data_IF_909573962438
#
_entry.id   IF_909573962438
#
_cell.length_a   1.000
_cell.length_b   1.000
_cell.length_c   1.000
_cell.angle_alpha   90.00
_cell.angle_beta   90.00
_cell.angle_gamma   90.00
#
_symmetry.space_group_name_H-M   'P 1'
#
loop_
_entity.id
_entity.type
_entity.pdbx_description
1 polymer ?
#
# COMPACT_ATOMS: atom_id res chain seq x y z
N UNK A 1 4.80 8.85 -16.81
CA UNK A 1 5.80 9.52 -16.29
C UNK A 1 6.38 10.73 -16.43
N UNK A 2 7.38 10.97 -16.83
CA UNK A 2 8.32 12.05 -17.00
C UNK A 2 7.30 13.21 -16.65
N UNK A 3 5.95 13.76 -17.55
CA UNK A 3 5.46 14.60 -16.78
C UNK A 3 4.80 15.13 -15.12
N UNK A 4 4.76 13.68 -14.57
CA UNK A 4 4.46 13.45 -12.91
C UNK A 4 5.34 13.47 -12.67
N UNK A 5 6.88 13.35 -12.56
CA UNK A 5 7.96 13.38 -12.10
C UNK A 5 8.32 14.75 -11.57
N UNK A 6 8.50 15.71 -13.48
CA UNK A 6 8.68 17.05 -13.57
C UNK A 6 7.60 17.74 -12.89
N UNK A 7 6.32 17.73 -12.94
CA UNK A 7 5.38 18.10 -11.35
C UNK A 7 5.39 17.71 -10.23
N UNK A 8 5.76 16.40 -9.66
CA UNK A 8 6.13 15.92 -8.54
C UNK A 8 7.26 16.51 -7.68
N UNK A 9 8.51 17.23 -8.26
CA UNK A 9 9.50 17.30 -7.76
C UNK A 9 9.31 19.02 -7.42
N UNK A 10 8.67 19.97 -7.68
CA UNK A 10 8.44 20.98 -6.95
C UNK A 10 7.64 21.13 -5.34
N UNK A 11 6.61 19.97 -5.93
CA UNK A 11 5.75 19.45 -4.65
C UNK A 11 6.83 18.65 -3.40
N UNK A 12 7.78 17.96 -3.62
CA UNK A 12 8.80 17.37 -2.70
C UNK A 12 9.64 18.12 -2.18
N UNK A 13 10.65 19.23 -2.97
CA UNK A 13 11.45 20.71 -2.55
C UNK A 13 10.36 21.30 -1.27
N UNK A 14 9.12 20.87 -1.98
CA UNK A 14 8.41 22.76 -0.67
C UNK A 14 8.14 21.22 0.33
N UNK A 15 7.86 19.98 0.43
CA UNK A 15 8.05 19.06 1.49
C UNK A 15 9.16 19.52 2.54
N UNK A 16 10.10 19.45 1.58
CA UNK A 16 11.27 18.73 2.78
C UNK A 16 11.89 20.55 3.46
N UNK A 17 11.27 21.82 2.69
CA UNK A 17 11.58 22.61 3.37
C UNK A 17 10.78 23.12 4.69
N UNK A 18 9.60 22.60 4.33
CA UNK A 18 8.67 22.34 5.40
C UNK A 18 8.61 21.10 6.82
N UNK A 19 9.61 20.08 6.41
CA UNK A 19 10.16 19.18 7.25
C UNK A 19 8.88 18.17 7.42
N UNK A 20 8.34 17.59 6.07
CA UNK A 20 6.88 16.88 6.05
C UNK A 20 7.40 15.72 5.35
N UNK A 21 6.47 14.60 5.51
CA UNK A 21 6.83 13.82 4.64
C UNK A 21 5.16 13.55 3.93
N UNK A 22 6.24 13.35 1.99
CA UNK A 22 4.57 13.42 1.18
C UNK A 22 4.83 11.46 0.92
N UNK A 23 3.34 11.22 1.27
CA UNK A 23 3.48 9.92 0.44
C UNK A 23 2.32 9.73 -0.03
N UNK A 24 2.80 9.15 -1.29
CA UNK A 24 1.84 8.72 -2.26
C UNK A 24 1.73 7.19 -2.36
N UNK A 25 0.35 6.94 -3.19
CA UNK A 25 -0.25 5.83 -3.30
C UNK A 25 -0.05 4.50 -4.70
N UNK A 26 0.43 3.84 -4.33
CA UNK A 26 0.49 3.12 -6.15
C UNK A 26 -0.94 2.39 -6.11
N UNK A 27 -1.28 2.80 -7.68
CA UNK A 27 -2.75 2.31 -8.35
C UNK A 27 -2.58 1.58 -9.43
N UNK A 28 -2.88 0.42 -9.43
CA UNK A 28 -3.01 -0.17 -10.81
C UNK A 28 -3.80 0.99 -11.71
N UNK A 29 -3.02 0.15 -12.99
CA UNK A 29 -3.73 1.17 -13.78
C UNK A 29 -3.90 2.95 -13.93
N UNK A 30 -2.49 3.23 -12.81
CA UNK A 30 -2.23 4.72 -12.87
C UNK A 30 -0.82 4.71 -13.32
N UNK A 31 -0.05 5.86 -12.76
CA UNK A 31 1.24 5.97 -13.30
C UNK A 31 2.25 5.47 -12.03
N UNK A 32 1.49 5.07 -11.31
CA UNK A 32 2.69 4.22 -10.68
C UNK A 32 1.94 2.35 -10.21
N UNK A 33 1.43 2.21 -11.24
CA UNK A 33 0.63 1.43 -11.53
C UNK A 33 1.24 -0.59 -10.89
N UNK A 34 2.51 -0.32 -10.51
CA UNK A 34 3.57 -1.48 -10.22
C UNK A 34 4.65 -0.75 -9.19
N UNK A 35 5.56 -1.78 -8.79
CA UNK A 35 6.62 -1.66 -8.21
C UNK A 35 7.57 -1.25 -8.78
N UNK A 36 7.91 -1.52 -10.15
CA UNK A 36 9.05 -1.13 -11.26
C UNK A 36 8.72 0.12 -11.32
N UNK A 37 7.54 0.55 -11.93
CA UNK A 37 7.16 2.19 -12.00
C UNK A 37 7.00 3.30 -10.76
N UNK A 38 6.70 2.48 -9.53
CA UNK A 38 6.93 2.89 -8.34
C UNK A 38 7.88 3.82 -8.06
N UNK A 39 8.75 2.46 -7.86
CA UNK A 39 10.54 2.56 -8.15
C UNK A 39 11.28 3.92 -8.62
N UNK A 40 10.92 3.42 -10.14
CA UNK A 40 11.61 4.84 -11.35
C UNK A 40 11.03 6.21 -11.03
N UNK A 41 9.47 6.52 -10.01
CA UNK A 41 9.25 7.34 -9.48
C UNK A 41 10.26 7.96 -8.12
N UNK A 42 10.41 7.28 -7.52
CA UNK A 42 11.10 7.30 -6.00
C UNK A 42 12.80 7.75 -6.59
N UNK A 43 13.34 6.90 -7.43
CA UNK A 43 14.73 7.12 -7.70
C UNK A 43 14.97 8.61 -8.54
N UNK A 44 13.99 8.78 -9.68
CA UNK A 44 13.97 10.04 -10.44
C UNK A 44 13.72 11.46 -9.64
N UNK A 45 13.06 11.11 -8.03
CA UNK A 45 13.07 12.73 -7.47
C UNK A 45 13.93 12.75 -5.96
N UNK A 46 14.60 10.78 -5.75
CA UNK A 46 15.68 10.85 -4.86
C UNK A 46 15.56 12.09 -3.56
N UNK A 47 14.50 11.95 -3.02
CA UNK A 47 14.25 12.56 -1.67
C UNK A 47 13.50 11.97 -0.33
N UNK A 48 14.57 11.62 0.74
CA UNK A 48 13.44 10.58 1.73
C UNK A 48 12.24 11.43 2.25
N UNK A 49 12.10 12.29 1.81
CA UNK A 49 10.61 12.93 2.42
C UNK A 49 9.91 12.57 1.37
N UNK A 50 10.03 11.99 -0.03
CA UNK A 50 8.94 11.46 -0.72
C UNK A 50 8.73 9.83 -0.29
N UNK A 51 7.82 9.31 0.45
CA UNK A 51 7.77 7.62 0.68
C UNK A 51 6.15 7.29 0.12
N UNK A 52 5.71 5.80 0.68
CA UNK A 52 4.68 5.47 0.83
C UNK A 52 3.81 5.45 1.29
N UNK A 53 2.75 5.01 1.07
CA UNK A 53 0.85 4.51 1.27
C UNK A 53 1.27 3.12 0.61
N UNK A 54 1.30 2.05 1.39
CA UNK A 54 1.53 1.07 0.77
C UNK A 54 -0.30 0.33 1.18
N UNK A 55 -1.14 0.21 -0.05
CA UNK A 55 -2.33 -0.07 -0.35
C UNK A 55 -2.25 -1.55 -1.04
N UNK A 56 -1.84 -2.87 -0.76
CA UNK A 56 -1.25 -4.19 -1.29
C UNK A 56 -3.19 -4.18 -2.67
N UNK A 57 -3.81 -4.17 -1.97
CA UNK A 57 -5.45 -4.13 -2.99
C UNK A 57 -5.15 -3.10 -4.31
N UNK A 58 -4.80 -2.09 -3.88
CA UNK A 58 -4.59 -0.73 -5.15
C UNK A 58 -3.75 -1.60 -6.33
N UNK A 59 -2.65 -2.43 -6.13
CA UNK A 59 -1.74 -2.87 -7.02
C UNK A 59 -2.47 -4.14 -8.14
N UNK A 60 -3.93 -4.32 -7.04
CA UNK A 60 -4.63 -5.57 -7.43
C UNK A 60 -5.76 -5.33 -8.78
N UNK A 61 -5.82 -6.34 -9.94
CA UNK A 61 -7.05 -5.81 -10.62
C UNK A 61 -7.66 -7.63 -11.01
N UNK A 62 -9.16 -7.61 -11.61
CA UNK A 62 -9.10 -9.38 -12.19
C UNK A 62 -7.93 -9.68 -12.61
N UNK A 63 -7.02 -9.03 -13.51
CA UNK A 63 -6.17 -9.76 -14.35
C UNK A 63 -4.94 -10.23 -13.81
N UNK A 64 -4.93 -9.61 -11.99
CA UNK A 64 -3.40 -9.88 -12.09
C UNK A 64 -3.71 -10.47 -10.27
N UNK A 65 -5.18 -10.60 -9.47
CA UNK A 65 -5.33 -10.78 -8.09
C UNK A 65 -5.21 -11.91 -7.57
N UNK A 66 -5.03 -13.05 -8.30
CA UNK A 66 -4.92 -14.81 -8.33
C UNK A 66 -2.51 -14.32 -8.29
N UNK A 67 -1.87 -13.74 -8.94
CA UNK A 67 -0.59 -13.35 -8.59
C UNK A 67 -0.29 -12.63 -6.95
N UNK A 68 -0.86 -12.38 -6.44
CA UNK A 68 -1.25 -10.98 -5.12
C UNK A 68 0.48 -11.11 -4.32
N UNK A 69 0.51 -12.24 -4.46
CA UNK A 69 1.13 -12.90 -3.06
C UNK A 69 3.07 -12.20 -3.51
N UNK A 70 2.85 -12.68 -5.18
CA UNK A 70 4.50 -12.21 -6.04
C UNK A 70 3.91 -10.68 -5.98
N UNK A 71 3.09 -10.40 -6.12
CA UNK A 71 2.98 -8.67 -6.16
C UNK A 71 3.59 -8.36 -4.97
N UNK A 72 3.06 -8.66 -3.52
CA UNK A 72 2.85 -7.76 -2.29
C UNK A 72 4.70 -7.92 -2.06
N UNK A 73 4.98 -9.35 -2.25
CA UNK A 73 6.66 -9.84 -2.15
C UNK A 73 7.77 -8.81 -3.16
N UNK A 74 7.44 -8.28 -4.37
CA UNK A 74 7.97 -7.77 -5.28
C UNK A 74 7.67 -6.11 -4.83
N UNK A 75 6.96 -5.98 -4.28
CA UNK A 75 5.96 -4.23 -3.72
C UNK A 75 7.06 -4.07 -2.75
N UNK A 76 7.37 -5.31 -1.39
CA UNK A 76 7.93 -5.07 -0.15
C UNK A 76 9.61 -5.00 -0.62
N UNK A 77 9.96 -5.72 -1.23
CA UNK A 77 11.16 -5.63 -1.75
C UNK A 77 11.80 -4.46 -2.72
N UNK A 78 11.05 -4.00 -3.65
CA UNK A 78 11.21 -3.19 -3.87
C UNK A 78 11.26 -1.59 -3.34
N UNK A 79 10.04 -1.41 -2.55
CA UNK A 79 10.17 -0.11 -1.95
C UNK A 79 9.77 -0.39 -0.47
N UNK A 80 9.78 -1.24 0.13
CA UNK A 80 9.82 -1.54 1.63
C UNK A 80 10.23 -0.61 2.08
N UNK A 81 11.68 -0.30 2.52
CA UNK A 81 12.01 0.71 3.17
C UNK A 81 11.56 2.37 3.03
N UNK A 82 10.86 2.92 1.92
CA UNK A 82 10.14 4.11 2.10
C UNK A 82 8.84 3.79 2.17
N UNK A 83 7.86 2.29 3.01
CA UNK A 83 6.63 2.45 3.37
C UNK A 83 6.40 3.65 4.78
N UNK A 84 5.89 4.36 4.62
CA UNK A 84 5.29 5.54 5.53
C UNK A 84 4.00 5.08 6.31
N UNK A 85 3.07 4.50 5.44
CA UNK A 85 1.72 3.84 6.24
C UNK A 85 1.57 2.71 5.29
N UNK A 86 0.69 1.93 5.86
CA UNK A 86 0.04 0.89 5.29
C UNK A 86 -1.53 0.93 5.45
N UNK A 87 -1.89 1.01 3.94
CA UNK A 87 -3.49 0.63 3.94
C UNK A 87 -4.19 -0.97 4.19
N UNK A 88 -5.18 -1.17 5.26
CA UNK A 88 -5.62 -2.19 5.03
C UNK A 88 -7.09 -2.46 4.62
N UNK A 89 -6.97 -2.68 3.65
CA UNK A 89 -8.46 -3.31 2.80
C UNK A 89 -8.34 -4.94 2.34
N UNK A 90 -9.74 -4.93 2.59
CA UNK A 90 -10.05 -6.62 1.72
C UNK A 90 -10.88 -6.35 -0.17
N UNK A 91 -10.75 -7.68 -0.61
CA UNK A 91 -11.54 -7.77 -1.83
C UNK A 91 -12.38 -8.75 -1.71
N UNK A 92 -13.14 -8.91 -3.06
CA UNK A 92 -14.20 -9.89 -3.56
C UNK A 92 -13.73 -10.00 -4.92
N UNK A 93 -14.03 -11.20 -5.68
CA UNK A 93 -14.37 -11.08 -6.95
C UNK A 93 -15.22 -11.47 -7.44
N UNK A 94 -16.52 -10.35 -7.54
CA UNK A 94 -18.27 -10.58 -8.01
C UNK A 94 -18.29 -10.08 -9.36
N UNK A 95 -18.53 -10.71 -10.04
CA UNK A 95 -19.51 -10.49 -11.85
C UNK A 95 -18.07 -10.03 -12.49
N UNK A 96 -17.24 -10.63 -12.80
CA UNK A 96 -15.69 -10.43 -13.23
C UNK A 96 -14.87 -8.91 -12.61
N UNK A 97 -15.38 -8.68 -11.51
CA UNK A 97 -14.96 -7.66 -10.63
C UNK A 97 -14.06 -7.66 -9.59
N UNK A 98 -12.89 -6.99 -9.45
CA UNK A 98 -12.30 -7.18 -7.84
C UNK A 98 -13.15 -5.70 -7.51
N UNK A 99 -13.88 -5.88 -6.29
CA UNK A 99 -14.59 -5.19 -5.40
C UNK A 99 -13.81 -4.83 -3.76
N UNK A 100 -13.34 -3.90 -3.54
CA UNK A 100 -12.72 -3.57 -1.94
C UNK A 100 -13.82 -3.65 -1.29
N UNK A 101 -13.10 -3.88 -0.28
CA UNK A 101 -14.54 -4.37 0.66
C UNK A 101 -13.71 -4.64 2.93
N UNK A 102 -13.94 -4.45 3.67
CA UNK A 102 -13.70 -4.10 4.60
C UNK A 102 -12.61 -5.61 5.54
N UNK A 103 -11.34 -4.75 6.25
CA UNK A 103 -10.70 -6.49 6.36
C UNK A 103 -11.11 -7.57 6.99
N UNK A 104 -10.98 -8.57 6.45
CA UNK A 104 -11.46 -10.00 7.23
C UNK A 104 -12.77 -10.27 6.24
N UNK A 105 -13.56 -9.90 5.50
CA UNK A 105 -14.71 -10.08 4.79
C UNK A 105 -14.49 -10.28 3.35
N UNK A 106 -13.50 -10.41 2.70
CA UNK A 106 -13.20 -11.06 1.36
C UNK A 106 -11.89 -11.52 1.45
N UNK A 107 -10.70 -11.89 0.25
CA UNK A 107 -10.03 -12.97 -0.36
C UNK A 107 -8.79 -12.46 0.39
N UNK A 108 -8.12 -11.53 0.96
CA UNK A 108 -6.89 -11.17 1.14
C UNK A 108 -6.28 -11.94 2.37
N UNK A 109 -4.93 -12.27 1.67
CA UNK A 109 -4.11 -12.78 2.54
C UNK A 109 -3.15 -12.04 3.57
N UNK A 110 -2.98 -11.70 4.74
CA UNK A 110 -2.34 -10.12 5.11
C UNK A 110 -1.06 -10.56 5.63
N UNK A 111 -0.89 -12.37 6.20
CA UNK A 111 0.54 -12.41 6.45
C UNK A 111 1.75 -12.50 6.06
N UNK A 112 1.86 -11.49 4.88
CA UNK A 112 2.98 -11.57 4.47
C UNK A 112 3.35 -9.50 4.35
N UNK A 113 1.92 -9.19 4.50
CA UNK A 113 2.27 -7.83 4.87
C UNK A 113 2.35 -7.73 6.70
N UNK A 114 1.46 -8.31 6.76
CA UNK A 114 1.88 -8.06 9.03
C UNK A 114 3.26 -8.66 9.21
N UNK A 115 3.73 -9.62 8.79
CA UNK A 115 5.02 -9.97 8.98
C UNK A 115 6.21 -9.24 8.97
N UNK A 116 6.06 -8.93 7.31
CA UNK A 116 7.06 -7.77 7.15
C UNK A 116 6.58 -6.15 7.65
N UNK A 117 5.65 -5.64 8.23
CA UNK A 117 5.24 -5.03 9.27
C UNK A 117 6.07 -5.28 10.59
N UNK A 118 5.80 -6.43 11.20
CA UNK A 118 6.16 -6.77 12.71
C UNK A 118 8.19 -6.69 12.29
N UNK A 119 8.48 -7.24 11.01
CA UNK A 119 10.00 -7.79 11.33
C UNK A 119 10.67 -6.15 10.85
N UNK A 120 10.43 -5.39 10.05
CA UNK A 120 11.01 -4.14 9.58
C UNK A 120 10.59 -2.82 9.95
N UNK A 121 8.99 -2.56 10.29
CA UNK A 121 8.35 -1.65 10.79
C UNK A 121 7.60 -1.63 11.81
N UNK A 122 8.15 -1.91 12.97
CA UNK A 122 7.35 -2.60 14.25
C UNK A 122 6.34 -1.29 14.75
N UNK A 123 6.99 0.22 14.45
CA UNK A 123 6.08 1.50 14.57
C UNK A 123 4.88 1.74 13.57
N UNK A 124 5.03 1.21 12.71
CA UNK A 124 4.27 1.74 11.49
C UNK A 124 2.59 1.89 11.82
N UNK A 125 1.93 2.98 11.41
CA UNK A 125 0.73 3.05 11.15
C UNK A 125 0.02 2.42 10.17
N UNK A 126 -1.11 1.53 10.37
CA UNK A 126 -1.64 0.81 9.55
C UNK A 126 -3.37 1.91 9.75
N UNK A 127 -4.00 2.20 8.85
CA UNK A 127 -5.28 2.34 8.42
C UNK A 127 -6.02 1.33 8.35
N UNK A 128 -7.53 1.18 8.84
CA UNK A 128 -8.31 0.54 8.04
C UNK A 128 -9.15 1.26 6.70
N UNK A 129 -9.31 0.35 5.62
CA UNK A 129 -10.11 1.19 5.07
C UNK A 129 -11.04 0.33 4.33
N UNK A 130 -12.17 0.58 3.83
CA UNK A 130 -13.50 -0.02 3.66
C UNK A 130 -14.28 -0.22 4.31
N UNK A 131 -13.88 0.34 5.83
CA UNK A 131 -14.76 -0.01 6.97
C UNK A 131 -15.51 0.98 7.48
N UNK A 132 -16.72 0.94 7.84
CA UNK A 132 -17.77 1.68 8.81
C UNK A 132 -17.79 1.96 10.18
N UNK A 133 -18.76 2.65 11.01
CA UNK A 133 -18.46 2.25 12.46
C UNK A 133 -18.88 0.57 12.93
N UNK A 134 -19.75 0.23 12.03
CA UNK A 134 -20.19 -0.94 12.45
C UNK A 134 -19.50 -2.39 11.97
N UNK A 135 -18.37 -2.05 11.23
CA UNK A 135 -17.42 -3.56 10.86
C UNK A 135 -16.40 -3.15 11.55
N UNK A 136 -15.79 -1.87 11.61
CA UNK A 136 -14.82 -1.05 12.14
C UNK A 136 -13.83 -2.29 13.21
N UNK A 137 -14.69 -2.39 14.49
CA UNK A 137 -14.19 -3.29 15.67
C UNK A 137 -14.01 -4.58 15.05
N UNK A 138 -14.46 -5.15 14.41
CA UNK A 138 -14.42 -6.59 13.50
C UNK A 138 -13.29 -6.44 13.17
N UNK A 139 -13.48 -5.93 11.81
CA UNK A 139 -11.95 -5.41 11.07
C UNK A 139 -10.58 -5.51 12.02
N UNK A 140 -10.44 -4.37 12.98
CA UNK A 140 -9.83 -4.72 13.77
C UNK A 140 -9.24 -6.10 14.80
N UNK A 141 -10.11 -6.66 15.15
CA UNK A 141 -9.94 -7.48 16.18
C UNK A 141 -9.35 -8.70 14.98
N UNK A 142 -9.81 -8.80 13.64
CA UNK A 142 -9.12 -9.77 12.62
C UNK A 142 -7.88 -9.84 12.72
N UNK A 143 -7.37 -8.41 12.04
CA UNK A 143 -6.34 -8.22 11.80
C UNK A 143 -4.65 -8.41 12.73
N UNK A 144 -5.44 -8.00 14.22
CA UNK A 144 -4.80 -8.19 15.27
C UNK A 144 -4.48 -9.26 15.55
N UNK A 145 -5.66 -10.00 15.60
CA UNK A 145 -5.28 -11.89 15.93
C UNK A 145 -4.27 -12.32 14.70
N UNK A 146 -4.09 -11.83 13.59
CA UNK A 146 -3.24 -12.41 12.06
C UNK A 146 -2.30 -11.17 12.48
N UNK A 147 -1.97 -10.42 13.26
CA UNK A 147 -0.71 -10.08 13.62
C UNK A 147 0.17 -10.64 14.60
N UNK A 148 -0.59 -11.27 15.88
CA UNK A 148 -0.22 -12.17 16.86
C UNK A 148 0.80 -13.16 16.37
N UNK A 149 -0.30 -13.77 15.28
CA UNK A 149 -0.01 -15.22 14.80
C UNK A 149 1.67 -15.14 13.64
N UNK A 150 1.40 -14.29 13.25
CA UNK A 150 3.08 -13.96 11.97
C UNK A 150 4.40 -14.02 12.78
#
# INVERSE_FOLDING_TARGET
>A
MQTFITNLRPVVEYAEKCGVILALEPVYKHIMWNPAQTRKVLDAIDSPNLQIIFDPVNLLDVSNYERREEIFAEALQTFGTEIAMIHLKDFQIQDGKLLACAPGTGCMDYDLILKYAKEHKPYIHATLENTTPENAVFSREFLQKRYELV
#
